data_IF_641240285815
#
_entry.id   IF_641240285815
#
_cell.length_a   1.000
_cell.length_b   1.000
_cell.length_c   1.000
_cell.angle_alpha   90.00
_cell.angle_beta   90.00
_cell.angle_gamma   90.00
#
_symmetry.space_group_name_H-M   'P 1'
#
loop_
_entity.id
_entity.type
_entity.pdbx_description
1 polymer ?
#
# COMPACT_ATOMS: atom_id res chain seq x y z
N UNK A 1 -24.70 12.26 -0.17
CA UNK A 1 -24.62 13.03 1.29
C UNK A 1 -23.43 14.00 1.66
N UNK A 2 -22.17 13.16 1.64
CA UNK A 2 -20.92 13.90 2.15
C UNK A 2 -21.16 15.36 0.65
N UNK A 3 -20.85 15.25 -0.86
CA UNK A 3 -20.87 16.00 -1.57
C UNK A 3 -22.25 17.16 -1.43
N UNK A 4 -22.94 16.36 -1.15
CA UNK A 4 -24.53 17.65 -0.96
C UNK A 4 -24.47 18.39 0.20
N UNK A 5 -23.68 18.17 1.20
CA UNK A 5 -23.60 19.12 2.31
C UNK A 5 -22.34 20.02 2.19
N UNK A 6 -21.24 19.67 1.42
CA UNK A 6 -20.41 19.78 1.39
C UNK A 6 -20.02 21.19 0.18
N UNK A 7 -21.06 20.99 -0.67
CA UNK A 7 -21.11 22.05 -2.22
C UNK A 7 -20.67 23.27 -2.05
N UNK A 8 -21.48 23.74 -0.61
CA UNK A 8 -21.03 25.24 -0.28
C UNK A 8 -20.33 26.02 0.25
N UNK A 9 -19.36 25.03 0.72
CA UNK A 9 -17.67 25.61 1.26
C UNK A 9 -16.93 25.95 0.21
N UNK A 10 -17.43 25.51 -1.20
CA UNK A 10 -16.30 25.52 -2.26
C UNK A 10 -14.61 25.69 -1.74
N UNK A 11 -14.29 24.40 -0.82
CA UNK A 11 -12.65 24.52 -0.49
C UNK A 11 -12.04 23.24 -1.11
N UNK A 12 -11.00 23.04 -2.19
CA UNK A 12 -10.83 21.91 -2.28
C UNK A 12 -10.01 20.90 -1.11
N UNK A 13 -10.47 19.48 -1.35
CA UNK A 13 -10.09 18.61 -0.25
C UNK A 13 -9.28 17.38 -0.60
N UNK A 14 -8.62 16.94 0.09
CA UNK A 14 -7.73 15.49 -0.18
C UNK A 14 -8.81 14.94 0.20
N UNK A 15 -9.08 13.36 0.21
CA UNK A 15 -9.46 12.14 1.65
C UNK A 15 -8.52 10.70 0.85
N UNK A 16 -8.24 10.22 1.90
CA UNK A 16 -8.23 8.96 1.62
C UNK A 16 -9.20 7.53 2.07
N UNK A 17 -8.88 6.81 0.79
CA UNK A 17 -9.73 5.48 1.58
C UNK A 17 -9.55 4.06 0.40
N UNK A 18 -10.10 3.29 0.15
CA UNK A 18 -9.34 1.76 -0.46
C UNK A 18 -10.13 1.99 -1.54
N UNK A 19 -9.36 0.95 -2.44
CA UNK A 19 -9.93 1.06 -4.11
C UNK A 19 -11.07 0.05 -4.06
N UNK A 20 -11.22 -0.40 -3.15
CA UNK A 20 -13.08 -1.05 -3.41
C UNK A 20 -14.05 -0.47 -3.58
N UNK A 21 -13.59 1.38 -2.41
CA UNK A 21 -14.78 2.09 -2.70
C UNK A 21 -14.46 2.79 -3.90
N UNK A 22 -14.25 2.54 -4.50
CA UNK A 22 -13.63 4.01 -6.11
C UNK A 22 -14.70 3.12 -6.72
N UNK A 23 -15.61 4.05 -7.34
CA UNK A 23 -17.09 4.02 -8.69
C UNK A 23 -16.87 5.59 -9.41
N UNK A 24 -17.56 5.29 -10.38
CA UNK A 24 -17.49 6.90 -11.57
C UNK A 24 -18.44 7.64 -10.71
N UNK A 25 -19.90 6.98 -10.31
CA UNK A 25 -20.57 8.16 -9.66
C UNK A 25 -19.91 8.53 -8.70
N UNK A 26 -19.05 8.34 -7.60
CA UNK A 26 -18.71 8.47 -6.00
C UNK A 26 -17.45 9.59 -6.50
N UNK A 27 -16.88 9.71 -7.96
CA UNK A 27 -15.65 9.64 -8.19
C UNK A 27 -16.16 11.23 -8.66
N UNK A 28 -16.99 11.46 -9.69
CA UNK A 28 -17.86 12.40 -10.14
C UNK A 28 -18.34 13.39 -9.26
N UNK A 29 -18.97 13.08 -8.29
CA UNK A 29 -19.67 13.58 -7.00
C UNK A 29 -18.53 14.62 -5.73
N UNK A 30 -17.40 13.86 -6.18
CA UNK A 30 -16.77 14.31 -4.81
C UNK A 30 -15.59 15.34 -5.92
N UNK A 31 -15.52 15.04 -7.25
CA UNK A 31 -14.66 16.26 -7.98
C UNK A 31 -15.71 17.54 -8.21
N UNK A 32 -16.73 17.26 -8.58
CA UNK A 32 -17.72 18.45 -8.60
C UNK A 32 -17.77 19.35 -7.29
N UNK A 33 -17.64 18.92 -6.01
CA UNK A 33 -17.21 19.71 -4.75
C UNK A 33 -16.28 20.05 -4.30
N UNK A 34 -15.40 19.59 -5.11
CA UNK A 34 -13.51 20.19 -4.50
C UNK A 34 -12.33 19.37 -4.53
N UNK A 35 -12.72 17.62 -4.79
CA UNK A 35 -11.71 16.53 -4.83
C UNK A 35 -10.90 17.17 -5.39
N UNK A 36 -9.31 17.56 -5.23
CA UNK A 36 -8.49 17.91 -5.83
C UNK A 36 -7.16 16.45 -5.75
N UNK A 37 -7.49 15.63 -5.08
CA UNK A 37 -6.37 14.44 -4.32
C UNK A 37 -6.48 13.24 -3.83
N UNK A 38 -6.58 12.23 -4.16
CA UNK A 38 -6.64 11.00 -3.13
C UNK A 38 -5.47 10.20 -2.91
N UNK A 39 -5.29 9.39 -1.80
CA UNK A 39 -4.67 8.49 -1.21
C UNK A 39 -5.03 7.25 -0.79
N UNK A 40 -4.52 6.12 -1.69
CA UNK A 40 -4.93 4.71 -1.47
C UNK A 40 -3.89 3.86 -0.80
N UNK A 41 -4.42 2.68 0.04
CA UNK A 41 -3.39 1.66 0.33
C UNK A 41 -3.25 0.59 -0.51
N UNK A 42 -2.83 0.23 -1.31
CA UNK A 42 -2.13 -0.74 -2.04
C UNK A 42 -1.72 -2.20 -1.19
N UNK A 43 -1.38 -1.97 0.22
CA UNK A 43 -1.01 -2.92 0.97
C UNK A 43 -0.27 -3.90 0.35
N UNK A 44 -0.82 -4.85 -0.46
CA UNK A 44 0.07 -5.82 -0.97
C UNK A 44 -0.33 -6.40 -2.11
N UNK A 45 0.57 -6.82 -3.17
CA UNK A 45 0.06 -7.10 -4.34
C UNK A 45 -0.35 -8.85 -4.71
N UNK A 46 -0.01 -9.41 -3.69
CA UNK A 46 -0.07 -11.07 -3.53
C UNK A 46 -1.80 -11.16 -3.03
N UNK A 47 -2.92 -11.71 -4.28
CA UNK A 47 -4.11 -11.49 -3.73
C UNK A 47 -4.54 -12.38 -2.57
N UNK A 48 -3.53 -13.56 -2.35
CA UNK A 48 -4.11 -14.97 -1.27
C UNK A 48 -3.39 -14.11 -0.10
N UNK A 49 -2.38 -13.70 -0.40
CA UNK A 49 -1.69 -13.04 0.96
C UNK A 49 -2.60 -12.05 1.35
N UNK A 50 -3.10 -10.81 0.82
CA UNK A 50 -3.92 -10.00 0.77
C UNK A 50 -5.30 -10.54 1.43
N UNK A 51 -5.94 -11.48 0.90
CA UNK A 51 -7.12 -12.06 1.54
C UNK A 51 -6.74 -12.80 2.83
N UNK A 52 -5.81 -13.29 3.23
CA UNK A 52 -5.78 -14.53 4.16
C UNK A 52 -4.58 -13.87 5.63
N UNK A 53 -4.11 -12.52 5.52
CA UNK A 53 -3.34 -11.92 6.29
C UNK A 53 -4.10 -10.46 6.37
N UNK A 54 -4.69 -9.82 5.41
CA UNK A 54 -4.75 -8.62 5.66
C UNK A 54 -6.36 -8.21 5.45
N UNK A 55 -6.82 -9.14 5.43
CA UNK A 55 -9.06 -9.94 5.32
C UNK A 55 -9.36 -8.86 4.70
N UNK A 56 -8.58 -8.55 3.12
CA UNK A 56 -9.18 -7.74 2.16
C UNK A 56 -9.31 -8.64 0.60
N UNK A 57 -10.47 -8.79 0.35
CA UNK A 57 -10.68 -9.58 -1.01
C UNK A 57 -11.19 -8.71 -2.49
N UNK A 58 -10.33 -7.72 -2.39
CA UNK A 58 -10.06 -7.23 -4.07
C UNK A 58 -9.33 -7.55 -4.55
N UNK A 59 -9.81 -7.82 -5.96
CA UNK A 59 -9.18 -8.63 -6.92
C UNK A 59 -7.56 -7.41 -7.79
N UNK A 60 -6.75 -8.19 -7.98
CA UNK A 60 -5.71 -7.35 -8.81
C UNK A 60 -6.15 -6.35 -10.22
N UNK A 61 -6.99 -7.25 -10.91
CA UNK A 61 -7.73 -6.75 -12.27
C UNK A 61 -8.46 -5.76 -11.33
N UNK A 62 -9.67 -6.27 -10.14
CA UNK A 62 -10.48 -4.50 -9.83
C UNK A 62 -9.95 -4.05 -9.46
N UNK A 63 -8.89 -3.77 -8.70
CA UNK A 63 -7.71 -2.02 -8.22
C UNK A 63 -7.32 -1.79 -9.57
N UNK A 64 -6.73 -2.48 -11.05
CA UNK A 64 -6.51 -1.74 -12.03
C UNK A 64 -7.60 -1.12 -12.98
N UNK A 65 -8.93 -1.79 -12.78
CA UNK A 65 -10.32 -1.26 -13.06
C UNK A 65 -10.17 0.41 -13.02
N UNK A 66 -10.28 0.08 -10.93
CA UNK A 66 -10.58 1.47 -10.56
C UNK A 66 -9.88 2.25 -10.40
N UNK A 67 -8.65 2.14 -10.34
CA UNK A 67 -7.48 3.27 -10.61
C UNK A 67 -7.26 3.89 -12.08
N UNK A 68 -8.29 3.50 -13.06
CA UNK A 68 -8.24 3.63 -14.69
C UNK A 68 -9.47 4.80 -14.25
N UNK A 69 -10.44 4.24 -13.61
CA UNK A 69 -11.49 5.51 -13.32
C UNK A 69 -10.60 6.83 -13.14
N UNK A 70 -10.05 6.78 -11.66
CA UNK A 70 -9.39 8.08 -11.70
C UNK A 70 -8.76 8.68 -12.46
N UNK A 71 -8.38 8.09 -13.62
CA UNK A 71 -7.37 8.27 -14.97
C UNK A 71 -8.21 9.39 -15.58
N UNK A 72 -9.28 8.73 -15.49
CA UNK A 72 -10.75 9.26 -16.68
C UNK A 72 -11.14 10.73 -15.67
N UNK A 73 -10.81 10.46 -14.46
CA UNK A 73 -11.82 11.61 -13.81
C UNK A 73 -10.49 12.77 -13.88
N UNK A 74 -9.03 12.03 -14.25
CA UNK A 74 -7.72 13.58 -13.72
C UNK A 74 -7.81 13.24 -12.45
N UNK A 75 -7.97 12.65 -11.47
CA UNK A 75 -8.05 12.13 -10.05
C UNK A 75 -6.46 12.23 -9.48
N UNK A 76 -5.63 13.06 -9.41
CA UNK A 76 -4.67 13.09 -9.31
C UNK A 76 -4.34 11.90 -7.62
N UNK A 77 -3.20 10.63 -7.41
CA UNK A 77 -3.72 10.06 -6.19
C UNK A 77 -2.13 9.11 -6.08
N UNK A 78 -1.93 9.52 -4.47
CA UNK A 78 -1.00 8.52 -3.92
C UNK A 78 -0.97 7.30 -3.63
N UNK A 79 -0.03 5.89 -3.96
CA UNK A 79 0.00 4.84 -3.68
C UNK A 79 0.58 4.56 -2.15
N UNK A 80 0.17 4.04 -1.47
CA UNK A 80 0.86 3.76 0.14
C UNK A 80 1.00 2.30 0.48
N UNK A 81 2.08 1.62 0.13
CA UNK A 81 2.67 0.43 0.34
C UNK A 81 3.61 -0.21 1.58
N UNK A 82 2.85 -0.94 2.30
CA UNK A 82 3.76 -1.55 3.29
C UNK A 82 4.78 -3.01 2.66
N UNK A 83 5.58 -2.96 3.66
CA UNK A 83 6.48 -4.32 3.20
C UNK A 83 7.03 -4.60 4.42
N UNK A 84 7.91 -5.88 4.68
CA UNK A 84 8.13 -6.58 6.14
C UNK A 84 7.24 -6.91 6.91
N UNK A 85 5.50 -7.26 6.65
CA UNK A 85 4.71 -8.24 7.24
C UNK A 85 5.31 -9.11 7.39
N UNK A 86 4.98 -9.76 8.20
CA UNK A 86 4.46 -11.19 9.08
C UNK A 86 4.58 -12.31 7.82
N UNK A 87 5.41 -13.24 7.67
CA UNK A 87 5.39 -14.11 6.64
C UNK A 87 5.68 -13.69 5.12
N UNK A 88 5.84 -12.44 5.12
CA UNK A 88 6.46 -11.82 3.87
C UNK A 88 7.40 -12.42 2.83
N UNK A 89 7.81 -12.82 1.90
CA UNK A 89 8.75 -13.26 1.35
C UNK A 89 9.41 -12.53 -0.05
N UNK A 90 11.02 -11.73 -0.47
CA UNK A 90 10.99 -11.32 -1.70
C UNK A 90 10.11 -11.05 -2.61
N UNK A 91 9.86 -12.67 -3.14
CA UNK A 91 8.75 -12.96 -4.11
C UNK A 91 7.29 -12.00 -3.92
N UNK A 92 6.96 -11.58 -2.59
CA UNK A 92 6.03 -11.52 -2.09
C UNK A 92 5.91 -10.13 -2.89
N UNK A 93 6.86 -9.56 -2.08
CA UNK A 93 7.19 -8.21 -2.27
C UNK A 93 7.59 -7.57 -4.10
N UNK A 94 7.70 -8.64 -4.66
CA UNK A 94 7.43 -8.33 -5.99
C UNK A 94 6.35 -8.64 -7.05
N UNK A 95 5.68 -9.27 -6.01
CA UNK A 95 3.90 -9.00 -6.70
C UNK A 95 3.42 -7.93 -6.33
N UNK A 96 3.87 -7.34 -5.62
CA UNK A 96 3.51 -5.95 -4.81
C UNK A 96 4.21 -4.51 -6.18
N UNK A 97 5.41 -5.17 -6.21
CA UNK A 97 5.91 -4.02 -7.63
C UNK A 97 5.42 -4.32 -8.86
N UNK A 98 5.25 -5.71 -9.31
CA UNK A 98 4.25 -5.73 -10.59
C UNK A 98 2.68 -5.22 -10.32
N UNK A 99 2.24 -5.42 -9.29
CA UNK A 99 1.00 -4.75 -9.41
C UNK A 99 0.78 -3.16 -9.65
N UNK A 100 1.85 -2.42 -8.50
CA UNK A 100 2.01 -1.27 -9.05
C UNK A 100 2.64 -0.64 -10.38
N UNK A 101 3.10 -1.23 -11.15
CA UNK A 101 3.91 -1.84 -12.30
C UNK A 101 2.57 -1.67 -13.41
N UNK A 102 1.38 -2.42 -13.11
CA UNK A 102 -0.13 -2.49 -14.02
C UNK A 102 -0.59 -1.17 -14.00
N UNK A 103 -1.15 -0.56 -12.81
CA UNK A 103 -1.42 0.52 -12.02
C UNK A 103 -1.13 1.99 -13.08
N UNK A 104 -0.29 1.71 -12.90
CA UNK A 104 0.14 3.07 -13.51
C UNK A 104 -0.74 4.27 -13.74
N UNK A 105 -1.03 4.63 -13.02
CA UNK A 105 -1.90 6.15 -13.07
C UNK A 105 -2.06 7.04 -11.79
N UNK A 106 -0.91 6.36 -11.17
CA UNK A 106 -0.55 7.18 -9.52
C UNK A 106 0.49 8.41 -10.12
N UNK A 107 0.70 9.49 -9.08
CA UNK A 107 1.78 10.66 -8.93
C UNK A 107 2.30 9.95 -8.28
N UNK A 108 2.72 9.29 -6.61
CA UNK A 108 3.24 9.60 -6.51
C UNK A 108 3.59 7.71 -5.33
N UNK A 109 4.28 7.51 -4.75
CA UNK A 109 4.39 6.18 -3.95
C UNK A 109 4.87 6.39 -2.68
N UNK A 110 4.49 5.80 -1.87
CA UNK A 110 5.24 5.66 -0.42
C UNK A 110 5.51 4.16 0.62
N UNK A 111 6.46 4.06 0.71
CA UNK A 111 6.94 2.50 0.90
C UNK A 111 7.21 2.74 2.47
N UNK A 112 6.39 2.25 2.91
CA UNK A 112 6.69 1.75 4.43
C UNK A 112 7.16 0.27 5.11
N UNK A 113 7.71 0.54 5.86
CA UNK A 113 7.95 -0.21 6.65
C UNK A 113 7.01 -1.14 7.68
N UNK A 114 6.67 -2.49 8.17
CA UNK A 114 5.61 -2.23 8.65
C UNK A 114 5.97 -2.50 10.33
N UNK A 115 4.70 -1.35 10.35
CA UNK A 115 4.83 -1.48 12.48
C UNK A 115 3.90 -2.34 12.79
N UNK A 116 4.40 -3.07 13.83
CA UNK A 116 3.51 -4.12 14.93
C UNK A 116 2.42 -3.18 15.66
N UNK A 117 1.77 -2.63 15.52
CA UNK A 117 0.64 -1.61 16.23
C UNK A 117 0.27 -2.73 17.14
N UNK A 118 -0.56 -2.01 18.58
CA UNK A 118 -0.83 -3.35 19.58
C UNK A 118 -2.51 -3.30 18.96
N UNK A 119 -2.86 -5.00 19.60
CA UNK A 119 -4.32 -4.20 19.09
C UNK A 119 -4.30 -5.12 17.59
N UNK A 120 -3.06 -5.42 16.81
CA UNK A 120 -3.55 -5.87 15.59
C UNK A 120 -3.30 -7.17 15.29
N UNK A 121 -3.87 -8.06 14.54
CA UNK A 121 -3.36 -9.98 14.27
C UNK A 121 -2.29 -10.33 13.76
N UNK A 122 -1.68 -9.15 12.61
CA UNK A 122 -0.64 -9.35 12.48
C UNK A 122 0.54 -9.27 13.80
N UNK A 123 0.79 -8.02 14.59
CA UNK A 123 1.25 -8.14 15.45
C UNK A 123 1.02 -9.51 16.77
N UNK A 124 -0.12 -9.61 16.86
CA UNK A 124 -0.22 -10.79 17.58
C UNK A 124 0.40 -12.43 16.89
N UNK A 125 0.17 -12.77 15.67
CA UNK A 125 1.05 -13.51 15.08
C UNK A 125 2.85 -13.00 15.16
N UNK A 126 2.91 -12.40 14.99
CA UNK A 126 4.36 -12.09 14.99
C UNK A 126 5.13 -12.45 16.54
N UNK A 127 3.91 -12.11 17.52
CA UNK A 127 4.47 -12.67 18.94
C UNK A 127 4.65 -13.88 18.97
N UNK A 128 3.53 -14.63 18.38
CA UNK A 128 3.07 -16.40 18.94
C UNK A 128 4.38 -16.78 17.81
N UNK A 129 4.74 -16.50 16.68
CA UNK A 129 5.56 -17.42 16.08
C UNK A 129 7.50 -16.71 17.11
N UNK A 130 7.09 -16.12 17.88
CA UNK A 130 8.33 -15.63 18.42
C UNK A 130 9.55 -14.34 17.82
N UNK A 131 8.98 -13.89 16.55
CA UNK A 131 9.79 -12.63 16.01
C UNK A 131 9.41 -11.59 16.71
N UNK A 132 8.49 -11.25 17.75
CA UNK A 132 8.58 -9.78 17.96
C UNK A 132 8.41 -9.98 19.68
N UNK A 133 9.34 -9.26 20.22
CA UNK A 133 9.11 -8.93 21.59
C UNK A 133 7.76 -8.26 22.27
N UNK A 134 7.12 -8.91 22.53
CA UNK A 134 5.88 -8.91 23.38
C UNK A 134 5.92 -7.36 24.22
N UNK A 135 7.41 -7.18 24.68
CA UNK A 135 6.97 -5.73 25.34
C UNK A 135 7.37 -4.57 24.60
N UNK A 136 7.88 -4.96 23.54
CA UNK A 136 8.36 -3.52 22.21
C UNK A 136 6.94 -2.34 22.16
N UNK A 137 7.06 -1.26 22.28
CA UNK A 137 6.22 -0.12 21.53
C UNK A 137 6.96 0.24 20.53
N UNK A 138 6.00 -0.14 19.47
CA UNK A 138 6.31 0.48 18.21
C UNK A 138 5.48 1.89 17.86
N UNK A 139 5.86 3.14 17.70
CA UNK A 139 5.54 4.22 17.25
C UNK A 139 5.30 4.55 15.97
N UNK A 140 4.38 5.35 15.74
CA UNK A 140 3.61 5.30 14.53
C UNK A 140 4.69 5.07 13.08
N UNK A 141 5.94 5.42 12.88
CA UNK A 141 6.89 5.25 12.20
C UNK A 141 8.04 4.44 12.44
N UNK A 142 8.57 3.35 12.05
CA UNK A 142 9.92 2.63 12.13
C UNK A 142 10.61 3.04 10.89
N UNK A 143 12.11 3.47 10.93
CA UNK A 143 12.65 3.51 10.11
C UNK A 143 13.41 1.86 9.51
N UNK A 144 13.52 1.01 10.59
CA UNK A 144 14.26 -0.55 10.22
C UNK A 144 12.68 -1.05 11.08
N UNK A 145 12.78 -2.34 10.49
CA UNK A 145 11.38 -3.57 10.82
C UNK A 145 12.18 -3.74 12.27
N UNK A 146 11.68 -4.18 13.32
CA UNK A 146 11.62 -4.76 14.28
C UNK A 146 11.40 -6.26 14.35
N UNK A 147 10.98 -6.88 12.89
CA UNK A 147 10.89 -8.42 13.20
C UNK A 147 11.79 -9.08 13.15
N UNK A 148 12.20 -10.38 13.69
CA UNK A 148 13.76 -11.16 13.31
C UNK A 148 12.72 -12.27 13.02
N UNK A 149 12.20 -12.21 11.52
CA UNK A 149 11.63 -13.36 10.80
C UNK A 149 13.26 -14.26 10.49
N UNK A 150 13.01 -15.87 10.31
CA UNK A 150 13.90 -16.23 9.89
C UNK A 150 13.97 -16.51 8.29
N UNK A 151 14.76 -17.16 7.74
CA UNK A 151 14.69 -17.04 6.09
C UNK A 151 13.65 -18.29 6.04
N UNK A 152 12.89 -18.19 4.95
CA UNK A 152 13.05 -17.60 4.19
C UNK A 152 12.61 -16.07 4.22
N UNK A 153 12.08 -15.54 4.89
CA UNK A 153 11.36 -14.44 5.80
C UNK A 153 12.70 -13.33 5.19
N UNK A 154 12.33 -11.97 5.08
CA UNK A 154 13.29 -11.08 4.31
C UNK A 154 14.02 -10.52 6.06
N UNK A 155 15.12 -10.55 6.43
CA UNK A 155 15.88 -9.84 7.39
C UNK A 155 15.68 -8.27 7.40
N UNK A 156 15.93 -7.49 8.51
CA UNK A 156 15.62 -5.86 8.10
C UNK A 156 16.29 -5.11 7.37
N UNK A 157 17.79 -5.71 6.98
CA UNK A 157 18.74 -4.92 6.61
C UNK A 157 18.16 -5.15 4.70
N UNK A 158 17.76 -6.24 4.24
CA UNK A 158 17.09 -6.52 2.96
C UNK A 158 15.72 -5.59 3.06
N UNK A 159 15.17 -5.58 4.21
CA UNK A 159 13.54 -4.87 3.99
C UNK A 159 14.18 -3.66 3.70
N UNK A 160 15.18 -2.63 4.31
CA UNK A 160 15.37 -1.80 4.46
C UNK A 160 16.10 -1.58 3.20
N UNK A 161 17.12 -1.64 2.44
CA UNK A 161 17.42 -2.16 0.73
C UNK A 161 16.17 -1.75 -0.27
N UNK A 162 15.25 -3.20 0.03
CA UNK A 162 14.28 -3.15 -0.77
C UNK A 162 13.45 -2.12 -0.71
N UNK A 163 12.77 -1.18 0.64
CA UNK A 163 12.31 0.23 0.58
C UNK A 163 13.26 0.96 -0.07
N UNK A 164 13.91 1.38 -0.05
CA UNK A 164 14.75 2.65 -0.69
C UNK A 164 14.84 2.44 -2.17
N UNK A 165 14.78 1.21 -2.80
CA UNK A 165 14.77 0.78 -4.20
C UNK A 165 13.75 0.34 -4.92
N UNK A 166 12.32 0.52 -3.97
CA UNK A 166 11.44 -0.20 -4.87
C UNK A 166 10.71 0.62 -5.55
N UNK A 167 10.59 2.18 -5.36
CA UNK A 167 10.24 3.08 -6.39
C UNK A 167 11.08 2.38 -7.79
N UNK A 168 12.29 2.11 -7.94
CA UNK A 168 13.00 2.10 -9.19
C UNK A 168 12.97 0.67 -10.04
N UNK A 169 12.04 -0.34 -8.96
CA UNK A 169 11.60 -1.66 -9.40
C UNK A 169 10.35 -0.95 -10.37
N UNK A 170 10.05 -0.34 -9.18
CA UNK A 170 8.43 0.15 -10.23
C UNK A 170 8.61 0.94 -11.78
N UNK A 171 9.52 1.75 -11.76
CA UNK A 171 9.79 2.85 -13.01
C UNK A 171 10.46 2.35 -13.92
N UNK A 172 11.52 1.60 -13.51
CA UNK A 172 12.34 0.81 -14.72
C UNK A 172 12.02 -0.41 -15.23
N UNK A 173 12.51 -0.78 -16.84
CA UNK A 173 12.39 -1.91 -17.17
C UNK A 173 13.17 -3.09 -16.47
N UNK A 174 12.46 -4.32 -16.41
CA UNK A 174 13.20 -5.00 -15.57
C UNK A 174 14.85 -5.81 -16.39
N UNK A 175 15.17 -5.36 -17.56
CA UNK A 175 16.79 -5.49 -18.00
C UNK A 175 17.37 -4.81 -17.12
N UNK A 176 16.82 -3.76 -16.13
CA UNK A 176 17.83 -2.94 -15.35
C UNK A 176 17.91 -3.33 -13.59
N UNK A 177 17.00 -4.39 -13.50
CA UNK A 177 16.51 -4.93 -12.40
C UNK A 177 18.36 -5.63 -11.81
N UNK A 178 19.35 -6.12 -12.81
CA UNK A 178 20.28 -6.27 -11.89
C UNK A 178 21.19 -5.02 -11.38
N UNK A 179 21.17 -4.29 -11.86
CA UNK A 179 21.94 -2.71 -11.83
C UNK A 179 21.10 -1.87 -10.60
N UNK A 180 19.79 -2.41 -9.25
CA UNK A 180 19.58 -2.05 -8.77
C UNK A 180 19.63 -2.58 -7.49
N UNK A 181 20.21 -3.55 -7.36
CA UNK A 181 20.78 -4.72 -6.34
C UNK A 181 22.62 -4.15 -5.92
#
# INVERSE_FOLDING_TARGET
>A
EFAEMYKDFKMPFWCQTRFEDVNEDKIGWLTEVGLYRMSFGLEHGNEQFRRKRLFRNITNKSMIEKAKILGDFNVPYSMNIIIGMPYETRELIFDTINLAKDIKTFDSLAVNIFAPYRGTVLRKNAIDEGWLDPTLQCTSFIEKSVLRMPKPYLQPEEMLGLQRVFPLYVTMPESYYSDIE
#
